data_IF_772335047511
#
_entry.id   IF_772335047511
#
_cell.length_a   1.000
_cell.length_b   1.000
_cell.length_c   1.000
_cell.angle_alpha   90.00
_cell.angle_beta   90.00
_cell.angle_gamma   90.00
#
_symmetry.space_group_name_H-M   'P 1'
#
loop_
_entity.id
_entity.type
_entity.pdbx_description
1 polymer ?
#
# COMPACT_ATOMS: atom_id res chain seq x y z
N UNK A 1 4.66 22.16 -20.78
CA UNK A 1 3.89 21.74 -20.27
C UNK A 1 3.58 20.34 -19.04
N UNK A 2 4.37 20.57 -17.90
CA UNK A 2 5.12 19.88 -17.17
C UNK A 2 3.68 19.04 -16.33
N UNK A 3 3.26 18.04 -16.93
CA UNK A 3 2.42 17.34 -15.59
C UNK A 3 2.68 17.19 -14.73
N UNK A 4 1.96 17.69 -14.04
CA UNK A 4 2.91 17.55 -12.13
C UNK A 4 1.37 16.03 -11.73
N UNK A 5 1.93 14.92 -12.03
CA UNK A 5 1.26 13.78 -11.31
C UNK A 5 1.78 14.12 -9.65
N UNK A 6 1.06 14.70 -9.66
CA UNK A 6 0.53 14.77 -7.87
C UNK A 6 0.08 13.18 -7.25
N UNK A 7 0.94 12.30 -7.75
CA UNK A 7 0.91 11.00 -7.11
C UNK A 7 0.68 11.11 -5.45
N UNK A 8 -0.04 10.85 -4.55
CA UNK A 8 0.04 10.46 -3.33
C UNK A 8 1.57 10.57 -2.67
N UNK A 9 1.98 11.10 -1.65
CA UNK A 9 3.36 11.04 -0.85
C UNK A 9 3.07 9.56 -0.06
N UNK A 10 2.96 8.58 -1.40
CA UNK A 10 3.04 6.91 -0.99
C UNK A 10 4.55 6.87 -0.20
N UNK A 11 4.53 7.46 1.05
CA UNK A 11 5.31 7.46 1.42
C UNK A 11 7.47 7.23 1.28
N UNK A 12 8.09 7.51 0.99
CA UNK A 12 9.23 6.60 0.74
C UNK A 12 9.37 5.94 2.29
N UNK A 13 8.80 6.03 3.42
CA UNK A 13 8.85 5.26 4.86
C UNK A 13 8.69 3.83 4.52
N UNK A 14 7.84 3.23 3.96
CA UNK A 14 7.89 1.66 3.53
C UNK A 14 9.29 1.59 2.91
N UNK A 15 9.69 2.38 1.56
CA UNK A 15 11.57 1.98 0.87
C UNK A 15 12.29 1.82 2.30
N UNK A 16 12.25 3.23 2.68
CA UNK A 16 13.23 3.14 3.97
C UNK A 16 13.29 2.19 4.93
N UNK A 17 12.27 1.61 5.38
CA UNK A 17 11.72 0.16 6.42
C UNK A 17 12.25 -0.45 5.45
N UNK A 18 11.85 -0.98 4.49
CA UNK A 18 12.76 -2.15 3.41
C UNK A 18 14.18 -1.97 3.41
N UNK A 19 14.71 -0.96 3.20
CA UNK A 19 16.41 -0.81 2.94
C UNK A 19 16.82 -0.81 4.86
N UNK A 20 16.13 -0.49 5.77
CA UNK A 20 16.87 -0.43 6.65
C UNK A 20 16.48 -2.20 7.42
N UNK A 21 15.61 -3.03 6.95
CA UNK A 21 15.26 -4.28 7.34
C UNK A 21 16.25 -5.06 6.63
N UNK A 22 16.79 -5.07 5.47
CA UNK A 22 17.80 -5.55 4.42
C UNK A 22 19.53 -5.00 5.02
N UNK A 23 19.50 -4.02 5.38
CA UNK A 23 20.62 -3.68 6.35
C UNK A 23 20.59 -4.73 7.62
N UNK A 24 19.89 -4.52 8.39
CA UNK A 24 19.92 -5.57 9.70
C UNK A 24 20.36 -6.96 9.47
N UNK A 25 18.91 -7.47 8.30
CA UNK A 25 19.48 -9.23 7.96
C UNK A 25 20.86 -9.03 7.12
N UNK A 26 21.70 -7.90 6.62
CA UNK A 26 22.99 -8.13 6.32
C UNK A 26 24.03 -8.51 7.68
N UNK A 27 23.76 -7.16 8.42
CA UNK A 27 24.44 -7.12 10.14
C UNK A 27 24.12 -8.53 10.70
N UNK A 28 23.07 -9.09 10.77
CA UNK A 28 22.88 -10.13 11.49
C UNK A 28 23.24 -11.43 11.10
N UNK A 29 23.76 -11.63 9.87
CA UNK A 29 24.28 -12.65 8.84
C UNK A 29 25.80 -12.13 9.35
N UNK A 30 26.40 -11.36 8.99
CA UNK A 30 27.71 -11.17 9.35
C UNK A 30 28.21 -11.30 10.84
N UNK A 31 27.66 -10.59 11.61
CA UNK A 31 27.60 -11.02 13.41
C UNK A 31 27.00 -12.24 13.57
N UNK A 32 26.69 -13.17 12.73
CA UNK A 32 26.57 -14.70 13.54
C UNK A 32 27.90 -15.23 13.23
N UNK A 33 28.72 -14.90 14.38
CA UNK A 33 30.06 -15.79 14.70
C UNK A 33 29.28 -17.37 16.06
N UNK A 34 28.45 -18.10 15.59
CA UNK A 34 28.13 -19.23 16.41
C UNK A 34 26.34 -19.52 17.55
N UNK A 35 26.29 -17.97 17.51
CA UNK A 35 25.19 -17.86 18.45
C UNK A 35 23.63 -17.92 17.24
N UNK A 36 23.23 -19.35 17.01
CA UNK A 36 22.19 -19.47 16.04
C UNK A 36 20.57 -19.28 16.74
N UNK A 37 20.36 -19.13 17.86
CA UNK A 37 19.27 -18.43 18.75
C UNK A 37 19.74 -16.54 18.33
N UNK A 38 20.01 -16.28 18.81
CA UNK A 38 20.06 -15.15 18.25
C UNK A 38 20.13 -14.50 16.92
N UNK A 39 20.82 -15.50 15.54
CA UNK A 39 20.65 -15.08 14.51
C UNK A 39 19.18 -15.31 14.24
N UNK A 40 18.47 -16.40 14.04
CA UNK A 40 17.06 -16.80 14.05
C UNK A 40 15.82 -15.13 14.51
N UNK A 41 16.64 -14.61 15.90
CA UNK A 41 15.53 -14.06 16.42
C UNK A 41 15.60 -12.27 15.43
N UNK A 42 17.02 -12.71 15.60
CA UNK A 42 16.96 -11.33 14.65
C UNK A 42 16.74 -11.03 12.95
N UNK A 43 17.06 -12.61 12.11
CA UNK A 43 15.96 -12.49 11.15
C UNK A 43 14.57 -12.61 10.96
N UNK A 44 14.17 -12.82 12.22
CA UNK A 44 12.82 -13.27 12.34
C UNK A 44 12.35 -11.72 12.39
N UNK A 45 12.74 -10.41 12.99
CA UNK A 45 12.46 -9.35 13.43
C UNK A 45 12.50 -8.71 12.08
N UNK A 46 13.69 -8.62 10.93
CA UNK A 46 13.55 -8.11 9.94
C UNK A 46 13.02 -8.63 9.27
N UNK A 47 12.50 -9.90 8.66
CA UNK A 47 10.89 -10.36 8.15
C UNK A 47 10.04 -9.83 8.44
N UNK A 48 9.54 -9.85 9.69
CA UNK A 48 8.42 -8.53 10.00
C UNK A 48 8.50 -7.81 9.34
N UNK A 49 9.21 -6.71 9.55
CA UNK A 49 9.17 -5.28 8.86
C UNK A 49 9.76 -5.37 7.38
N UNK A 50 10.58 -6.09 6.76
CA UNK A 50 10.20 -6.62 5.09
C UNK A 50 8.80 -7.21 5.03
N UNK A 51 8.38 -7.82 5.36
CA UNK A 51 6.75 -7.89 4.93
C UNK A 51 5.61 -7.13 5.66
N UNK A 52 6.38 -6.00 6.42
CA UNK A 52 5.07 -4.95 6.68
C UNK A 52 5.03 -3.70 5.21
N UNK A 53 6.20 -4.14 4.99
CA UNK A 53 6.92 -2.89 3.84
C UNK A 53 6.15 -3.53 2.35
N UNK A 54 6.40 -4.58 2.63
CA UNK A 54 5.77 -5.76 1.04
C UNK A 54 4.01 -5.40 1.24
N UNK A 55 3.59 -5.31 2.02
CA UNK A 55 2.27 -4.94 2.54
C UNK A 55 1.86 -3.57 1.71
N UNK A 56 2.77 -2.57 1.97
CA UNK A 56 2.69 -1.41 1.68
C UNK A 56 2.50 -0.78 0.40
N UNK A 57 3.70 -2.11 -0.23
CA UNK A 57 4.27 -1.94 -1.62
C UNK A 57 2.99 -2.35 -2.52
N UNK A 58 2.56 -3.59 -2.04
CA UNK A 58 1.29 -4.08 -3.24
C UNK A 58 0.19 -3.54 -2.75
N UNK A 59 -0.26 -2.84 -1.63
CA UNK A 59 -1.02 -1.69 -1.71
C UNK A 59 -1.39 -0.19 -2.46
N UNK A 60 0.21 -0.07 -2.82
CA UNK A 60 0.95 0.94 -3.55
C UNK A 60 0.43 0.09 -5.33
N UNK A 61 0.74 -0.64 -5.25
CA UNK A 61 0.41 -1.25 -6.38
C UNK A 61 -1.06 -1.17 -6.95
N UNK A 62 -2.02 -1.47 -6.13
CA UNK A 62 -2.83 -2.38 -6.43
C UNK A 62 -4.01 -0.56 -6.42
N UNK A 63 -3.80 0.73 -5.90
CA UNK A 63 -3.95 1.86 -5.64
C UNK A 63 -3.64 2.07 -7.37
N UNK A 64 -2.50 2.33 -7.74
CA UNK A 64 -1.95 2.72 -9.29
C UNK A 64 -2.76 2.29 -10.53
N UNK A 65 -3.30 1.08 -10.09
CA UNK A 65 -3.90 0.17 -10.99
C UNK A 65 -3.46 -1.60 -11.53
N UNK A 66 -2.80 -2.04 -10.53
CA UNK A 66 -2.65 -3.31 -10.51
C UNK A 66 -3.49 -3.98 -10.28
N UNK A 67 -3.71 -4.92 -11.02
CA UNK A 67 -4.56 -6.30 -10.50
C UNK A 67 -4.06 -7.19 -9.31
N UNK A 68 -5.01 -7.95 -8.73
CA UNK A 68 -5.16 -8.70 -7.20
C UNK A 68 -3.72 -10.05 -7.79
N UNK A 69 -4.49 -10.12 -9.12
CA UNK A 69 -3.70 -11.55 -9.72
C UNK A 69 -2.24 -11.21 -9.94
N UNK A 70 -2.17 -9.59 -11.00
CA UNK A 70 -0.59 -9.81 -11.11
C UNK A 70 0.19 -9.19 -9.83
N UNK A 71 -0.42 -8.61 -9.09
CA UNK A 71 0.37 -8.61 -7.15
C UNK A 71 0.75 -9.78 -6.68
N UNK A 72 -0.01 -11.03 -6.79
CA UNK A 72 0.01 -12.01 -6.37
C UNK A 72 0.67 -12.93 -7.02
N UNK A 73 1.34 -12.67 -8.73
CA UNK A 73 2.26 -13.43 -9.07
C UNK A 73 3.60 -12.28 -8.78
N UNK A 74 3.77 -11.28 -8.65
CA UNK A 74 4.83 -10.62 -8.64
C UNK A 74 5.43 -10.63 -6.83
N UNK A 75 4.27 -10.71 -6.40
CA UNK A 75 4.95 -11.09 -4.62
C UNK A 75 5.11 -12.95 -4.15
N UNK A 76 4.77 -13.54 -5.25
CA UNK A 76 4.95 -14.58 -5.14
C UNK A 76 4.05 -15.41 -3.97
N UNK A 77 3.40 -14.78 -3.55
CA UNK A 77 2.18 -15.00 -2.72
C UNK A 77 0.86 -15.66 -3.48
N UNK A 78 0.15 -16.86 -2.63
CA UNK A 78 -1.03 -17.25 -2.54
C UNK A 78 -2.48 -15.95 -3.57
N UNK A 79 -3.22 -16.12 -4.39
CA UNK A 79 -3.94 -14.72 -4.28
C UNK A 79 -5.26 -14.41 -3.43
N UNK A 80 -5.24 -15.72 -2.20
CA UNK A 80 -6.17 -15.48 -1.57
C UNK A 80 -5.43 -14.89 0.02
N UNK A 81 -4.13 -14.78 -0.39
CA UNK A 81 -3.35 -14.31 1.05
C UNK A 81 -3.45 -12.29 0.87
N UNK A 82 -3.42 -12.01 -0.52
CA UNK A 82 -3.56 -10.47 -0.40
C UNK A 82 -4.56 -9.72 0.25
N UNK A 83 -5.84 -10.34 0.00
CA UNK A 83 -7.07 -9.13 0.54
C UNK A 83 -6.46 -9.31 2.34
N UNK A 84 -6.27 -9.86 3.07
CA UNK A 84 -5.72 -9.52 4.72
C UNK A 84 -4.47 -8.88 4.55
N UNK A 85 -3.02 -8.92 3.61
CA UNK A 85 -1.82 -7.82 3.55
C UNK A 85 -2.39 -6.86 3.35
N UNK A 86 -3.16 -6.39 2.48
CA UNK A 86 -3.92 -5.12 1.47
C UNK A 86 -4.79 -4.34 3.46
N UNK A 87 -5.47 -5.13 3.74
CA UNK A 87 -5.87 -4.32 4.96
C UNK A 87 -5.06 -4.01 6.24
N UNK A 88 -3.73 -4.77 6.03
CA UNK A 88 -2.76 -4.17 6.96
C UNK A 88 -2.03 -2.96 6.81
N UNK A 89 -1.85 -2.62 5.61
CA UNK A 89 -1.10 -1.91 4.88
C UNK A 89 -2.31 -0.48 5.25
N UNK A 90 -1.19 0.66 5.80
CA UNK A 90 -1.65 2.19 5.78
C UNK A 90 -2.77 2.46 4.70
N UNK A 91 -2.54 2.40 3.56
CA UNK A 91 -3.30 3.01 2.89
C UNK A 91 -4.21 2.42 2.27
N UNK A 92 -4.76 1.12 2.70
CA UNK A 92 -5.58 0.42 2.61
C UNK A 92 -6.56 -0.28 3.36
N UNK A 93 -5.71 0.09 4.95
CA UNK A 93 -6.52 -0.35 6.17
C UNK A 93 -7.99 0.32 6.08
N UNK A 94 -8.12 1.83 5.70
CA UNK A 94 -9.20 2.28 5.80
C UNK A 94 -10.52 1.65 4.70
N UNK A 95 -10.51 1.29 4.15
CA UNK A 95 -10.97 0.39 3.06
C UNK A 95 -11.36 -1.22 3.24
N UNK A 96 -10.72 -1.36 4.64
CA UNK A 96 -11.09 -2.70 4.70
C UNK A 96 -12.93 -3.07 5.48
N UNK A 97 -12.82 -3.99 4.99
CA UNK A 97 -14.63 -4.96 5.70
C UNK A 97 -13.85 -5.47 7.30
N UNK A 98 -15.42 -5.34 7.64
CA UNK A 98 -15.53 -5.88 8.86
C UNK A 98 -14.55 -7.08 9.47
N UNK A 99 -13.59 -8.25 8.33
CA UNK A 99 -12.80 -9.51 8.91
C UNK A 99 -11.81 -8.64 8.73
N UNK A 100 -11.47 -7.39 8.07
CA UNK A 100 -10.06 -6.74 8.16
C UNK A 100 -9.31 -7.31 6.69
N UNK A 101 -10.17 -7.25 5.89
CA UNK A 101 -9.68 -7.48 4.48
C UNK A 101 -10.45 -6.78 3.33
N UNK A 102 -9.29 -6.44 2.46
CA UNK A 102 -9.36 -5.08 1.35
C UNK A 102 -9.82 -6.17 0.37
N UNK A 103 -11.57 -6.15 -0.13
CA UNK A 103 -11.74 -6.45 -1.76
C UNK A 103 -11.66 -5.37 -2.60
N UNK A 104 -12.39 -6.16 -3.48
CA UNK A 104 -12.34 -5.23 -4.78
C UNK A 104 -13.13 -4.05 -5.23
N UNK A 105 -14.42 -3.71 -3.90
CA UNK A 105 -14.92 -2.56 -3.92
C UNK A 105 -14.29 -1.41 -2.89
N UNK A 106 -13.57 -1.98 -2.21
CA UNK A 106 -12.49 -1.66 -1.13
C UNK A 106 -11.15 -0.71 -1.84
N UNK A 107 -10.99 -1.79 -3.03
CA UNK A 107 -9.86 -0.60 -4.10
C UNK A 107 -10.26 -0.19 -4.88
N UNK A 108 -11.61 -0.13 -5.64
CA UNK A 108 -11.88 0.87 -6.09
C UNK A 108 -12.69 1.92 -5.78
N UNK A 109 -12.95 2.18 -4.25
CA UNK A 109 -13.02 3.74 -3.85
C UNK A 109 -12.13 4.03 -3.00
N UNK A 110 -10.80 3.69 -3.04
CA UNK A 110 -9.16 3.86 -2.86
C UNK A 110 -8.94 4.38 -4.14
N UNK A 111 -8.75 3.54 -5.30
CA UNK A 111 -8.56 4.11 -6.55
C UNK A 111 -9.06 5.48 -6.90
N UNK A 112 -10.48 5.50 -6.69
CA UNK A 112 -11.33 6.79 -7.04
C UNK A 112 -11.14 7.83 -5.78
N UNK A 113 -10.86 7.42 -4.46
CA UNK A 113 -10.47 8.67 -3.25
C UNK A 113 -9.01 9.60 -3.81
N UNK A 114 -8.09 8.50 -4.07
CA UNK A 114 -6.24 8.62 -4.62
C UNK A 114 -6.67 9.50 -5.68
N UNK A 115 -7.80 9.27 -6.58
CA UNK A 115 -7.70 10.38 -8.31
C UNK A 115 -8.27 12.07 -7.93
N UNK A 116 -9.40 11.84 -7.26
CA UNK A 116 -9.76 13.07 -6.42
C UNK A 116 -9.35 13.93 -5.67
N UNK A 117 -8.42 13.84 -4.82
CA UNK A 117 -7.24 13.77 -3.80
C UNK A 117 -6.88 15.24 -4.94
N UNK A 118 -7.17 16.52 -4.56
CA UNK A 118 -6.99 17.95 -5.26
C UNK A 118 -7.87 18.43 -6.04
N UNK A 119 -8.79 17.89 -6.61
CA UNK A 119 -9.79 18.31 -7.14
C UNK A 119 -10.93 19.41 -6.70
N UNK A 120 -11.24 20.07 -6.26
CA UNK A 120 -12.28 20.66 -5.87
C UNK A 120 -13.64 19.96 -6.26
N UNK A 121 -14.26 20.26 -5.02
CA UNK A 121 -15.92 19.34 -5.28
C UNK A 121 -16.31 20.32 -6.48
N UNK A 122 -17.29 19.81 -7.65
CA UNK A 122 -17.86 20.63 -8.52
C UNK A 122 -18.66 21.46 -7.94
N UNK A 123 -18.94 22.60 -8.33
CA UNK A 123 -19.87 23.40 -7.39
C UNK A 123 -21.64 23.14 -8.53
N UNK A 124 -22.46 22.93 -7.74
CA UNK A 124 -23.63 22.83 -8.51
C UNK A 124 -24.30 24.69 -9.14
N UNK A 125 -24.04 24.62 -10.59
CA UNK A 125 -25.03 25.89 -11.01
C UNK A 125 -26.47 25.68 -10.87
N UNK A 126 -27.23 25.83 -9.76
CA UNK A 126 -28.69 26.21 -10.47
C UNK A 126 -28.64 27.01 -12.02
N UNK A 127 -29.43 26.00 -12.71
CA UNK A 127 -29.97 26.56 -13.90
C UNK A 127 -31.19 27.62 -13.59
N UNK A 128 -30.74 29.20 -13.98
CA UNK A 128 -32.20 30.20 -14.23
C UNK A 128 -33.02 30.12 -14.64
N UNK A 129 -33.97 29.70 -14.23
CA UNK A 129 -35.35 29.76 -14.97
C UNK A 129 -35.51 31.05 -15.22
N UNK A 130 -35.24 31.21 -16.71
CA UNK A 130 -35.66 32.52 -17.53
C UNK A 130 -37.67 32.63 -17.42
N UNK A 131 -37.82 33.63 -16.50
CA UNK A 131 -39.38 33.79 -16.39
C UNK A 131 -39.68 34.64 -17.92
N UNK A 132 -39.86 33.97 -18.50
CA UNK A 132 -41.02 34.44 -19.72
C UNK A 132 -42.21 35.04 -19.50
N UNK A 133 -42.17 36.49 -19.54
CA UNK A 133 -43.47 37.23 -19.39
C UNK A 133 -45.29 37.08 -20.06
#
# INVERSE_FOLDING_TARGET
>A
MQMLHYSYPMTDEWRNSAEQAVSEIRAAIDESQGDAEQTVRRLSEASVRLNEALNEAMAAAAISGASMRSIAAASGLAPNSIPPRLGRSSALAPYADPSGTVGAEGIAVARHHNRTQGTSPMAFKPRRKDSEQ
#
